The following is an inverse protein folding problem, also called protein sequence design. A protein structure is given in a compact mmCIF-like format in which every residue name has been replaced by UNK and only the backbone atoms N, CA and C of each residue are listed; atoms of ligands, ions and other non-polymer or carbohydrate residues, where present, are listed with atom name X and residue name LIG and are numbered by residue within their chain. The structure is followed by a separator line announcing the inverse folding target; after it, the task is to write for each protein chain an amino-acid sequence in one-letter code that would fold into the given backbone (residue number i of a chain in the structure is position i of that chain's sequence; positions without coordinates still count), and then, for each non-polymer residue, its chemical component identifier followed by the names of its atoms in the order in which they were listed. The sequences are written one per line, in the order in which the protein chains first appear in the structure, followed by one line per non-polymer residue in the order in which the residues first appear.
data_IF_584037558756
#
_entry.id   IF_584037558756
#
_cell.length_a   1.000
_cell.length_b   1.000
_cell.length_c   1.000
_cell.angle_alpha   90.00
_cell.angle_beta   90.00
_cell.angle_gamma   90.00
#
_symmetry.space_group_name_H-M   'P 1'
#
loop_
_entity.id
_entity.type
_entity.pdbx_description
1 polymer ?
#
# COMPACT_ATOMS: atom_id res chain seq x y z
N UNK A 1 16.54 -5.22 -64.59
CA UNK A 1 16.92 -5.03 -63.07
C UNK A 1 16.14 -3.44 -63.00
N UNK A 2 14.92 -3.66 -62.56
CA UNK A 2 14.35 -2.14 -62.85
C UNK A 2 14.49 -1.40 -61.07
N UNK A 3 15.11 -0.03 -61.04
CA UNK A 3 15.27 0.64 -60.38
C UNK A 3 13.82 1.37 -59.56
N UNK A 4 13.22 1.43 -58.41
CA UNK A 4 12.49 1.89 -57.76
C UNK A 4 12.50 2.97 -57.04
N UNK A 5 12.21 4.34 -57.70
CA UNK A 5 12.89 5.95 -56.90
C UNK A 5 11.85 5.95 -56.21
N UNK A 6 11.58 5.84 -54.80
CA UNK A 6 10.84 6.38 -53.62
C UNK A 6 11.01 7.28 -53.26
N UNK A 7 9.61 8.45 -54.07
CA UNK A 7 8.63 9.90 -53.16
C UNK A 7 8.96 9.84 -51.70
N UNK A 8 9.37 10.65 -51.21
CA UNK A 8 9.12 11.45 -50.08
C UNK A 8 8.27 12.17 -49.83
N UNK A 9 6.81 12.10 -49.32
CA UNK A 9 5.78 13.14 -49.25
C UNK A 9 6.17 13.47 -47.46
N UNK A 10 6.33 15.17 -47.46
CA UNK A 10 6.67 15.18 -46.22
C UNK A 10 5.04 16.03 -46.00
N UNK A 11 4.43 15.64 -44.94
CA UNK A 11 3.30 16.05 -44.02
C UNK A 11 3.81 17.36 -43.02
N UNK A 12 3.12 18.21 -42.86
CA UNK A 12 3.57 18.99 -42.23
C UNK A 12 3.04 18.65 -40.43
N UNK A 13 3.65 18.81 -39.61
CA UNK A 13 2.57 18.70 -38.24
C UNK A 13 2.36 19.79 -37.66
N UNK A 14 0.68 19.14 -37.17
CA UNK A 14 0.47 20.44 -36.29
C UNK A 14 0.79 20.89 -35.14
N UNK A 15 1.72 22.03 -35.07
CA UNK A 15 1.68 22.28 -33.54
C UNK A 15 0.50 22.42 -32.79
N UNK A 16 0.81 22.00 -31.66
CA UNK A 16 -0.28 21.76 -30.08
C UNK A 16 0.30 22.49 -29.05
N UNK A 17 -0.62 23.73 -29.12
CA UNK A 17 -0.34 24.57 -27.73
C UNK A 17 -0.59 23.77 -26.19
N UNK A 18 0.45 23.75 -25.52
CA UNK A 18 0.72 23.07 -24.47
C UNK A 18 -0.28 23.72 -23.09
N UNK A 19 -1.37 23.61 -23.05
CA UNK A 19 -2.78 23.83 -22.04
C UNK A 19 -1.59 23.27 -20.86
N UNK A 20 -1.16 24.39 -19.85
CA UNK A 20 -0.36 24.17 -18.66
C UNK A 20 -1.87 23.61 -17.92
N UNK A 21 -2.19 22.77 -17.62
CA UNK A 21 -2.86 21.78 -17.07
C UNK A 21 -2.22 22.33 -15.36
N UNK A 22 -3.05 23.14 -14.53
CA UNK A 22 -3.03 23.42 -13.24
C UNK A 22 -3.15 21.83 -12.39
N UNK A 23 -2.52 21.26 -11.81
CA UNK A 23 -2.62 20.28 -11.08
C UNK A 23 -3.09 20.87 -9.90
N UNK A 24 -4.49 20.41 -9.39
CA UNK A 24 -5.25 20.39 -8.30
C UNK A 24 -4.97 19.08 -7.74
N UNK A 25 -3.98 19.82 -6.84
CA UNK A 25 -3.35 18.91 -5.28
C UNK A 25 -4.67 18.02 -4.59
N UNK A 26 -5.02 16.78 -4.80
CA UNK A 26 -5.90 15.82 -4.53
C UNK A 26 -5.88 16.39 -2.98
N UNK A 27 -7.45 16.33 -2.78
CA UNK A 27 -7.88 16.74 -1.07
C UNK A 27 -7.73 15.37 -0.54
N UNK A 28 -6.38 14.94 0.02
CA UNK A 28 -5.29 13.55 0.48
C UNK A 28 -6.25 13.86 2.09
N UNK A 29 -7.10 12.73 2.38
CA UNK A 29 -7.55 12.76 3.92
C UNK A 29 -6.59 11.70 4.72
N UNK A 30 -6.17 11.90 5.81
CA UNK A 30 -5.19 11.35 6.46
C UNK A 30 -5.73 11.11 8.12
N UNK A 31 -5.17 9.78 8.31
CA UNK A 31 -5.46 9.58 9.67
C UNK A 31 -5.29 10.16 10.53
N UNK A 32 -5.69 10.67 11.82
CA UNK A 32 -5.59 11.90 12.92
C UNK A 32 -5.87 12.85 13.21
N UNK A 33 -7.08 12.85 12.49
CA UNK A 33 -8.19 14.05 12.98
C UNK A 33 -9.53 13.87 12.80
N UNK A 34 -10.21 14.00 13.68
CA UNK A 34 -11.68 13.48 13.91
C UNK A 34 -12.51 14.08 12.61
N UNK A 35 -11.63 15.59 11.62
CA UNK A 35 -12.45 15.41 10.60
C UNK A 35 -10.94 15.40 9.45
N UNK A 36 -11.12 15.34 8.02
CA UNK A 36 -10.31 14.68 6.79
C UNK A 36 -9.42 16.72 6.94
N UNK A 37 -8.37 16.06 7.08
CA UNK A 37 -7.22 17.09 6.93
C UNK A 37 -6.27 17.09 6.50
N UNK A 38 -5.61 18.28 5.35
CA UNK A 38 -4.75 17.91 4.75
C UNK A 38 -3.10 17.62 5.50
N UNK A 39 -2.10 17.01 5.28
CA UNK A 39 -1.16 16.61 5.79
C UNK A 39 -0.40 18.41 6.50
N UNK A 40 -0.44 19.16 5.46
CA UNK A 40 0.48 20.46 5.97
C UNK A 40 -0.56 21.78 6.68
N UNK A 41 -1.87 20.91 6.81
CA UNK A 41 -2.64 21.44 8.17
C UNK A 41 -3.24 21.09 9.35
N UNK A 42 -2.38 19.92 9.64
CA UNK A 42 -2.12 19.02 10.60
C UNK A 42 -1.15 19.46 11.49
N UNK A 43 -1.37 19.66 12.85
CA UNK A 43 -0.84 19.79 13.78
C UNK A 43 0.36 18.79 14.30
N UNK A 44 -0.09 17.57 13.49
CA UNK A 44 1.33 16.26 13.50
C UNK A 44 2.18 15.88 12.63
N UNK A 45 3.29 15.29 12.93
CA UNK A 45 3.88 14.67 11.88
C UNK A 45 3.62 13.32 11.59
N UNK A 46 2.77 13.89 10.37
CA UNK A 46 2.30 12.62 9.34
C UNK A 46 3.74 12.18 7.91
N UNK A 47 3.12 11.19 7.67
CA UNK A 47 3.66 10.50 6.47
C UNK A 47 3.27 9.88 6.21
N UNK A 48 3.15 10.35 4.43
CA UNK A 48 2.55 8.97 3.82
C UNK A 48 2.96 8.66 2.80
N UNK A 49 3.00 7.26 2.38
CA UNK A 49 3.66 6.56 1.33
C UNK A 49 2.53 6.28 0.52
N UNK A 50 2.66 6.83 -0.68
CA UNK A 50 1.61 6.59 -2.12
C UNK A 50 2.23 4.90 -2.74
N UNK A 51 1.50 4.75 -3.60
CA UNK A 51 1.66 4.03 -4.69
C UNK A 51 2.82 4.44 -5.48
N UNK A 52 3.44 5.28 -5.87
CA UNK A 52 4.53 6.03 -6.76
C UNK A 52 5.08 6.10 -6.09
N UNK A 53 5.48 5.50 -4.42
CA UNK A 53 6.41 5.64 -3.82
C UNK A 53 6.74 4.16 -3.50
N UNK A 54 5.71 3.04 -3.23
CA UNK A 54 5.66 1.77 -3.01
C UNK A 54 5.91 0.54 -4.54
N UNK A 55 5.46 1.16 -5.44
CA UNK A 55 5.85 0.63 -6.68
C UNK A 55 7.69 0.21 -6.90
N UNK A 56 8.28 1.37 -6.93
CA UNK A 56 9.96 1.05 -7.17
C UNK A 56 10.34 0.10 -6.18
N UNK A 57 9.70 -0.25 -5.28
CA UNK A 57 10.50 -0.91 -3.82
C UNK A 57 9.99 -2.15 -3.97
N UNK A 58 8.85 -2.64 -5.22
CA UNK A 58 8.76 -3.97 -5.69
C UNK A 58 7.98 -4.96 -3.97
N UNK A 59 7.59 -4.34 -3.33
CA UNK A 59 7.56 -4.68 -1.70
C UNK A 59 6.94 -6.49 -1.58
N UNK A 60 7.92 -7.56 -0.49
CA UNK A 60 6.81 -8.61 -0.50
C UNK A 60 6.63 -8.83 0.63
N UNK A 61 6.65 -7.91 1.41
CA UNK A 61 5.58 -7.95 2.47
C UNK A 61 5.70 -6.35 3.09
N UNK A 62 4.74 -6.36 4.25
CA UNK A 62 4.14 -4.94 4.30
C UNK A 62 5.18 -4.23 4.99
N UNK A 63 5.89 -5.03 5.99
CA UNK A 63 6.98 -4.43 6.90
C UNK A 63 7.81 -4.01 6.33
N UNK A 64 8.88 -4.23 4.68
CA UNK A 64 9.28 -3.72 3.84
C UNK A 64 8.90 -2.38 3.56
N UNK A 65 7.63 -2.11 3.36
CA UNK A 65 6.88 -0.44 3.17
C UNK A 65 7.57 0.23 4.85
N UNK A 66 6.81 -0.23 5.64
CA UNK A 66 7.39 0.08 7.01
C UNK A 66 8.66 0.46 7.37
N UNK A 67 9.46 -0.14 6.86
CA UNK A 67 11.08 0.13 7.02
C UNK A 67 11.78 1.15 5.98
N UNK A 68 11.33 1.84 5.16
CA UNK A 68 11.23 2.79 4.37
C UNK A 68 11.66 4.23 5.15
N UNK A 69 10.12 3.99 6.57
CA UNK A 69 10.12 5.33 7.31
C UNK A 69 10.67 5.52 8.35
N UNK A 70 11.92 6.83 8.06
CA UNK A 70 12.60 6.84 9.48
C UNK A 70 11.75 7.30 10.72
N UNK A 71 12.47 6.57 11.69
CA UNK A 71 11.70 6.46 12.88
C UNK A 71 11.00 5.52 13.26
N UNK A 72 10.92 4.06 12.36
CA UNK A 72 9.51 3.30 12.67
C UNK A 72 11.07 2.16 12.16
N UNK A 73 10.97 1.00 13.11
CA UNK A 73 11.98 -0.12 13.46
C UNK A 73 10.47 -1.38 13.42
N UNK A 74 11.06 -2.61 12.68
CA UNK A 74 9.89 -3.76 13.01
C UNK A 74 11.14 -4.52 12.79
N UNK A 75 10.65 -5.37 14.10
CA UNK A 75 11.20 -7.23 14.37
C UNK A 75 10.21 -7.96 13.81
N UNK A 76 10.51 -8.94 13.29
CA UNK A 76 9.93 -9.66 12.77
C UNK A 76 10.43 -11.38 13.27
N UNK A 77 9.20 -11.97 14.08
CA UNK A 77 9.73 -13.49 14.91
C UNK A 77 9.75 -14.64 13.39
N UNK A 78 9.08 -14.37 12.88
CA UNK A 78 8.61 -15.78 12.00
C UNK A 78 8.77 -15.31 10.81
N UNK A 79 9.76 -14.59 9.91
CA UNK A 79 10.57 -15.25 8.59
C UNK A 79 9.11 -14.20 7.81
N UNK A 80 8.59 -14.65 6.70
CA UNK A 80 7.87 -14.26 5.55
C UNK A 80 6.10 -14.16 6.34
N UNK A 81 5.97 -14.95 7.33
CA UNK A 81 4.66 -15.47 7.58
C UNK A 81 4.80 -14.89 9.00
N UNK A 82 4.48 -13.68 9.69
CA UNK A 82 5.01 -13.63 10.80
C UNK A 82 3.99 -12.60 11.81
N UNK A 83 3.72 -12.91 12.66
CA UNK A 83 3.27 -12.01 13.86
C UNK A 83 4.69 -11.20 13.85
N UNK A 84 4.63 -9.62 13.81
CA UNK A 84 5.66 -8.62 13.83
C UNK A 84 5.43 -7.90 14.64
N UNK A 85 6.32 -6.97 15.31
CA UNK A 85 6.48 -5.98 16.13
C UNK A 85 6.54 -4.63 15.31
N UNK A 86 5.95 -3.32 15.97
CA UNK A 86 6.46 -2.05 14.94
C UNK A 86 6.97 -1.06 16.44
N UNK A 87 7.81 -0.72 16.31
CA UNK A 87 8.17 0.32 17.22
C UNK A 87 8.43 1.91 16.79
N UNK A 88 7.52 2.75 16.93
CA UNK A 88 7.39 4.08 16.08
C UNK A 88 8.37 5.19 17.15
N UNK A 89 9.24 5.83 16.67
CA UNK A 89 10.40 6.01 17.88
C UNK A 89 10.68 5.64 18.91
N UNK A 90 10.96 4.39 19.24
CA UNK A 90 11.63 3.78 19.93
C UNK A 90 10.34 3.16 20.82
N UNK A 91 9.35 3.77 20.93
CA UNK A 91 8.33 3.63 21.95
C UNK A 91 7.99 1.82 21.96
N UNK A 92 7.49 1.13 22.96
CA UNK A 92 6.81 0.01 22.62
C UNK A 92 5.72 -0.66 21.72
N UNK A 93 5.66 -1.65 21.42
CA UNK A 93 4.57 -1.90 20.11
C UNK A 93 3.44 -1.65 20.56
N UNK A 94 2.90 -1.82 22.36
CA UNK A 94 1.81 -1.68 22.69
C UNK A 94 1.12 -0.02 22.64
N UNK A 95 2.23 1.27 22.18
CA UNK A 95 1.55 2.28 21.96
C UNK A 95 1.84 2.34 20.77
N UNK A 96 1.55 1.46 19.27
CA UNK A 96 1.32 2.12 18.08
C UNK A 96 0.22 1.20 17.98
N UNK A 97 -0.86 2.20 17.34
CA UNK A 97 -2.08 1.56 16.90
C UNK A 97 -1.96 1.72 15.25
N UNK A 98 -2.10 0.04 14.89
CA UNK A 98 -2.18 -0.12 13.38
C UNK A 98 -3.64 -0.77 13.23
N UNK A 99 -3.70 -0.37 11.68
CA UNK A 99 -5.24 0.10 11.29
C UNK A 99 -5.00 -0.79 9.55
N UNK A 100 -5.79 -1.15 9.59
CA UNK A 100 -6.40 -1.38 7.91
C UNK A 100 -7.73 -0.94 7.85
N UNK A 101 -7.68 0.35 6.52
CA UNK A 101 -8.75 0.98 6.55
C UNK A 101 -9.62 1.81 7.54
N UNK A 102 -8.62 1.99 9.00
CA UNK A 102 -9.16 2.72 10.26
C UNK A 102 -10.18 1.41 11.21
N UNK A 103 -9.63 0.30 10.50
CA UNK A 103 -9.86 -0.82 11.57
C UNK A 103 -8.80 -1.32 12.17
N UNK A 104 -8.88 -1.06 13.73
CA UNK A 104 -7.51 -1.92 14.61
C UNK A 104 -7.07 -3.71 14.08
N UNK A 105 -5.86 -3.21 13.80
CA UNK A 105 -5.52 -4.70 13.72
C UNK A 105 -5.02 -5.39 15.34
N UNK A 106 -4.43 -4.54 16.24
CA UNK A 106 -3.28 -4.89 16.92
C UNK A 106 -3.98 -5.96 17.87
N UNK A 107 -3.16 -6.82 18.15
CA UNK A 107 -3.39 -8.09 19.05
C UNK A 107 -3.05 -7.35 20.65
N UNK A 108 -4.31 -7.48 21.19
CA UNK A 108 -3.83 -6.72 22.77
C UNK A 108 -3.58 -8.41 23.87
N UNK A 109 -3.74 -9.05 23.10
CA UNK A 109 -3.67 -10.60 24.08
C UNK A 109 -2.74 -11.02 23.62
N UNK A 110 -1.76 -10.66 22.53
CA UNK A 110 -0.55 -11.52 22.78
C UNK A 110 0.79 -11.31 23.90
N UNK A 111 1.59 -12.48 24.10
CA UNK A 111 2.35 -12.59 24.76
C UNK A 111 3.31 -10.92 24.98
N UNK A 112 3.55 -10.70 23.69
CA UNK A 112 4.39 -8.95 23.73
C UNK A 112 3.11 -7.98 23.54
N UNK A 113 2.14 -8.15 23.07
CA UNK A 113 0.82 -7.09 23.30
C UNK A 113 1.58 -6.27 22.03
N UNK A 114 0.43 -6.04 21.59
CA UNK A 114 0.07 -4.76 20.40
C UNK A 114 1.11 -5.34 18.71
N UNK A 115 1.60 -7.03 18.76
CA UNK A 115 1.78 -7.22 17.64
C UNK A 115 0.84 -7.43 16.55
N UNK A 116 1.10 -7.63 15.31
CA UNK A 116 0.57 -7.83 14.37
C UNK A 116 0.54 -8.64 12.96
N UNK A 117 -0.10 -9.68 13.06
CA UNK A 117 0.01 -10.61 11.58
C UNK A 117 -0.08 -9.65 10.55
N UNK A 118 0.60 -9.26 9.88
CA UNK A 118 0.98 -8.83 8.92
C UNK A 118 0.79 -9.54 6.97
N UNK A 119 0.38 -11.07 7.35
CA UNK A 119 0.26 -11.92 6.43
C UNK A 119 -0.68 -11.96 6.09
N UNK A 120 -2.11 -11.24 6.71
CA UNK A 120 -3.17 -11.10 6.28
C UNK A 120 -3.53 -10.08 5.61
N UNK A 121 -2.42 -8.72 5.23
CA UNK A 121 -2.81 -7.37 4.74
C UNK A 121 -2.31 -7.69 3.36
N UNK A 122 -2.83 -8.05 2.04
CA UNK A 122 -2.36 -8.07 0.97
C UNK A 122 -1.78 -6.97 0.09
N UNK A 123 -0.13 -7.01 -0.03
CA UNK A 123 0.19 -5.64 -0.62
C UNK A 123 -0.26 -5.05 -1.77
N UNK A 124 -1.19 -5.48 -2.33
CA UNK A 124 -1.18 -5.38 -3.78
C UNK A 124 -2.90 -4.75 -3.51
N UNK A 125 -2.77 -4.63 -2.70
CA UNK A 125 -4.47 -3.89 -2.46
C UNK A 125 -4.25 -1.96 -1.89
N UNK A 126 -2.80 -2.70 -1.26
CA UNK A 126 -3.06 -1.40 -0.45
C UNK A 126 -2.52 0.00 -1.78
N UNK A 127 -3.14 1.21 -1.48
CA UNK A 127 -3.15 2.25 -1.87
C UNK A 127 -2.01 3.18 -1.54
N UNK A 128 -2.16 3.40 -0.22
CA UNK A 128 -0.86 3.84 0.44
C UNK A 128 -1.10 3.32 1.95
N UNK A 129 -0.15 3.97 2.70
CA UNK A 129 0.19 3.28 3.97
C UNK A 129 0.25 5.09 4.88
N UNK A 130 -0.56 5.52 5.76
CA UNK A 130 -0.46 6.63 6.79
C UNK A 130 0.29 6.60 7.76
N UNK A 131 1.48 7.55 8.58
CA UNK A 131 2.04 7.07 9.72
C UNK A 131 1.88 8.30 10.13
N UNK A 132 1.18 8.18 11.15
CA UNK A 132 1.08 9.62 12.33
C UNK A 132 2.19 9.30 13.39
N UNK A 133 2.90 10.30 13.69
CA UNK A 133 3.88 10.23 14.67
C UNK A 133 2.73 11.33 15.81
N UNK A 134 3.35 10.73 17.09
CA UNK A 134 2.82 11.36 18.47
C UNK A 134 1.87 10.75 19.13
N UNK A 135 1.21 11.72 20.00
CA UNK A 135 0.21 11.16 20.98
C UNK A 135 -0.74 10.93 20.42
N UNK A 136 -2.00 10.24 19.87
CA UNK A 136 -3.07 9.93 19.62
C UNK A 136 -4.57 9.35 20.31
N UNK A 137 -3.81 9.20 21.82
CA UNK A 137 -4.34 8.72 22.70
C UNK A 137 -6.09 9.56 23.00
N UNK A 138 -6.00 10.36 22.38
CA UNK A 138 -7.26 11.31 22.74
C UNK A 138 -8.47 10.62 21.77
N UNK A 139 -8.29 10.24 20.51
CA UNK A 139 -8.77 9.80 19.27
C UNK A 139 -9.19 7.99 19.16
N UNK A 140 -7.81 7.05 19.80
CA UNK A 140 -7.74 5.91 19.26
C UNK A 140 -7.21 4.95 21.15
N UNK A 141 -7.46 5.63 22.11
CA UNK A 141 -6.96 5.10 23.30
C UNK A 141 -5.38 4.74 23.68
N UNK A 142 -5.56 4.24 24.53
CA UNK A 142 -4.34 3.65 25.08
C UNK A 142 -3.06 3.14 23.90
N UNK A 143 -3.33 2.74 23.08
CA UNK A 143 -2.72 1.77 21.91
C UNK A 143 -1.97 2.89 20.73
N UNK A 144 -2.91 3.87 21.26
CA UNK A 144 -2.25 5.17 19.83
C UNK A 144 -1.04 6.35 20.31
N UNK A 145 -0.67 6.08 21.89
CA UNK A 145 0.29 6.71 22.44
C UNK A 145 1.42 7.18 22.00
N UNK A 146 1.90 6.26 20.97
CA UNK A 146 3.34 6.81 20.01
C UNK A 146 2.66 6.92 18.87
N UNK A 147 1.66 6.82 17.86
CA UNK A 147 1.08 7.08 16.93
C UNK A 147 0.01 6.23 16.57
N UNK A 148 -0.04 6.29 15.14
CA UNK A 148 -0.50 5.55 14.43
C UNK A 148 -0.32 5.04 13.03
N UNK A 149 -0.55 4.18 12.52
CA UNK A 149 -0.27 3.80 11.37
C UNK A 149 -1.30 3.30 10.63
N UNK A 150 -1.81 3.79 9.55
CA UNK A 150 -3.14 3.34 8.66
C UNK A 150 -2.67 2.31 7.09
N UNK A 151 -2.95 1.10 7.14
CA UNK A 151 -3.25 1.12 6.00
C UNK A 151 -4.09 1.25 4.96
N UNK A 152 -4.39 1.87 3.60
CA UNK A 152 -5.45 2.03 2.75
C UNK A 152 -5.34 1.28 1.69
N UNK A 153 -6.74 0.48 1.61
CA UNK A 153 -6.92 -0.09 0.40
C UNK A 153 -7.87 0.43 -0.57
N UNK A 154 -7.47 0.10 -2.02
CA UNK A 154 -7.47 0.63 -3.05
C UNK A 154 -8.70 0.94 -2.96
N UNK A 155 -9.66 1.54 -3.60
CA UNK A 155 -11.06 2.21 -3.49
C UNK A 155 -11.08 1.65 -5.11
N UNK A 156 -12.75 1.84 -5.09
CA UNK A 156 -13.07 1.14 -6.46
C UNK A 156 -13.29 2.82 -7.86
N UNK A 157 -12.48 2.40 -8.27
CA UNK A 157 -12.18 3.42 -9.50
C UNK A 157 -13.61 4.02 -10.07
N UNK A 158 -14.19 4.67 -10.92
CA UNK A 158 -15.15 5.51 -11.60
C UNK A 158 -14.87 4.44 -13.32
N UNK A 159 -13.68 4.59 -13.72
CA UNK A 159 -13.12 4.21 -14.61
C UNK A 159 -13.07 2.65 -14.53
N UNK A 160 -13.27 1.74 -15.69
CA UNK A 160 -12.98 0.60 -16.02
C UNK A 160 -11.10 0.44 -16.16
N UNK A 161 -11.01 -0.53 -15.12
CA UNK A 161 -9.43 -0.74 -14.74
C UNK A 161 -9.33 -2.08 -14.83
N UNK A 162 -8.34 -2.53 -15.88
CA UNK A 162 -7.79 -4.34 -15.36
C UNK A 162 -6.61 -4.17 -15.66
N UNK A 163 -6.24 -4.80 -14.94
CA UNK A 163 -4.72 -5.22 -14.32
C UNK A 163 -3.96 -6.61 -14.24
N UNK A 164 -3.29 -7.25 -15.08
CA UNK A 164 -2.57 -8.25 -14.70
C UNK A 164 -1.18 -8.42 -14.42
N UNK A 165 -0.57 -9.06 -13.87
CA UNK A 165 0.59 -9.07 -13.21
C UNK A 165 1.22 -10.25 -12.99
N UNK A 166 2.46 -10.51 -13.74
CA UNK A 166 2.97 -11.88 -13.06
C UNK A 166 4.54 -11.96 -12.75
N UNK A 167 5.21 -12.20 -11.64
CA UNK A 167 6.27 -12.45 -11.23
C UNK A 167 6.57 -13.42 -10.86
N UNK A 168 8.26 -13.64 -11.35
CA UNK A 168 8.87 -14.74 -10.74
C UNK A 168 10.27 -14.67 -10.35
N UNK A 169 11.21 -15.58 -9.08
CA UNK A 169 11.58 -14.66 -8.60
C UNK A 169 12.87 -15.90 -8.12
N UNK A 170 13.51 -15.82 -7.20
CA UNK A 170 14.50 -17.14 -6.66
C UNK A 170 13.47 -17.83 -5.59
N UNK A 171 14.39 -18.86 -4.82
CA UNK A 171 13.30 -19.59 -4.12
C UNK A 171 11.62 -19.99 -4.56
N UNK A 172 11.79 -20.21 -5.76
CA UNK A 172 10.82 -20.85 -6.19
C UNK A 172 9.66 -19.87 -5.96
N UNK A 173 10.06 -18.28 -6.21
CA UNK A 173 8.92 -17.12 -6.10
C UNK A 173 8.13 -17.21 -7.34
N UNK A 174 6.75 -17.52 -6.69
CA UNK A 174 5.82 -17.27 -8.28
C UNK A 174 4.68 -16.60 -7.75
N UNK A 175 4.27 -14.99 -8.15
CA UNK A 175 3.09 -14.70 -7.69
C UNK A 175 2.20 -14.40 -9.44
N UNK A 176 0.87 -14.48 -9.49
CA UNK A 176 -0.16 -14.11 -10.14
C UNK A 176 -0.95 -13.01 -9.36
N UNK A 177 -1.46 -12.10 -10.21
CA UNK A 177 -2.18 -11.25 -9.94
C UNK A 177 -3.33 -10.69 -11.08
N UNK A 178 -4.56 -10.87 -10.56
CA UNK A 178 -5.44 -10.09 -11.60
C UNK A 178 -6.57 -9.05 -10.91
N UNK A 179 -6.56 -7.50 -11.40
CA UNK A 179 -7.36 -7.06 -10.89
C UNK A 179 -8.70 -6.35 -11.70
N UNK A 180 -9.97 -6.39 -11.70
CA UNK A 180 -10.95 -5.53 -11.97
C UNK A 180 -11.28 -4.64 -11.46
N UNK A 181 -11.35 -3.14 -11.75
CA UNK A 181 -12.77 -2.45 -11.57
C UNK A 181 -13.21 -1.47 -12.17
N UNK A 182 -14.22 -0.84 -11.76
CA UNK A 182 -15.22 -0.38 -12.67
C UNK A 182 -16.45 0.65 -12.01
N UNK A 183 -17.03 1.46 -12.38
CA UNK A 183 -18.75 1.92 -12.17
C UNK A 183 -19.51 1.24 -12.94
N UNK A 184 -20.75 0.85 -12.50
CA UNK A 184 -21.92 0.92 -13.27
C UNK A 184 -23.20 1.64 -12.73
N UNK A 185 -22.83 2.97 -13.45
CA UNK A 185 -24.11 4.09 -12.38
C UNK A 185 -23.66 4.64 -11.58
N UNK A 186 -24.00 4.67 -10.31
CA UNK A 186 -24.15 4.83 -8.87
C UNK A 186 -23.59 4.26 -8.77
N UNK A 187 -23.27 2.64 -8.97
CA UNK A 187 -22.45 1.98 -7.84
C UNK A 187 -20.85 1.87 -9.01
N UNK A 188 -19.69 1.85 -7.78
CA UNK A 188 -18.76 1.60 -7.93
C UNK A 188 -18.42 0.13 -7.39
N UNK A 189 -17.29 -1.05 -8.16
CA UNK A 189 -16.93 -1.84 -7.61
C UNK A 189 -15.26 -2.41 -8.48
N UNK A 190 -14.43 -2.81 -7.11
CA UNK A 190 -13.26 -3.34 -7.13
C UNK A 190 -13.27 -5.24 -6.84
N UNK A 191 -12.41 -5.62 -8.01
CA UNK A 191 -11.91 -7.28 -7.63
C UNK A 191 -10.93 -7.31 -7.67
N UNK A 192 -10.13 -7.90 -6.88
CA UNK A 192 -8.60 -8.06 -7.06
C UNK A 192 -8.39 -9.41 -6.41
N UNK A 193 -7.82 -10.53 -7.57
CA UNK A 193 -7.59 -11.69 -7.01
C UNK A 193 -5.70 -11.82 -7.45
N UNK A 194 -5.20 -12.24 -6.05
CA UNK A 194 -3.98 -12.80 -6.00
C UNK A 194 -3.30 -13.92 -5.39
N UNK A 195 -2.25 -14.59 -6.06
CA UNK A 195 -1.87 -16.35 -5.75
C UNK A 195 -0.50 -16.01 -5.86
N UNK A 196 0.19 -15.94 -4.47
CA UNK A 196 1.83 -16.17 -4.15
C UNK A 196 2.58 -17.06 -3.19
N UNK A 197 3.27 -17.16 -4.09
CA UNK A 197 3.82 -18.93 -3.75
C UNK A 197 5.82 -17.70 -3.54
N UNK A 198 6.23 -18.54 -2.60
CA UNK A 198 7.63 -18.78 -1.99
C UNK A 198 7.86 -19.75 -1.31
N UNK A 199 9.20 -20.16 -2.19
CA UNK A 199 9.93 -21.69 -1.21
C UNK A 199 10.70 -21.03 -0.72
N UNK A 200 11.52 -22.13 -0.27
CA UNK A 200 12.26 -22.37 1.41
C UNK A 200 13.79 -21.23 0.95
N UNK A 201 13.63 -20.47 1.85
CA UNK A 201 14.54 -19.59 2.17
C UNK A 201 15.55 -20.23 3.39
N UNK A 202 14.90 -21.03 3.92
CA UNK A 202 15.66 -21.81 5.20
C UNK A 202 14.43 -23.19 5.52
N UNK A 203 15.43 -23.86 5.56
CA UNK A 203 14.65 -25.87 5.54
C UNK A 203 13.11 -25.19 6.71
N UNK A 204 11.89 -25.74 5.88
CA UNK A 204 10.85 -25.32 6.50
C UNK A 204 9.73 -24.03 6.57
N UNK A 205 10.59 -23.47 5.97
CA UNK A 205 9.89 -21.77 5.99
C UNK A 205 9.13 -21.69 4.19
N UNK A 206 8.46 -21.72 3.40
CA UNK A 206 7.83 -21.98 2.51
C UNK A 206 6.23 -21.05 3.28
N UNK A 207 5.85 -19.90 1.97
CA UNK A 207 5.06 -19.32 2.54
C UNK A 207 4.21 -18.90 1.23
N UNK A 208 2.70 -19.38 1.13
CA UNK A 208 1.82 -19.34 0.14
C UNK A 208 0.40 -18.55 1.14
N UNK A 209 0.48 -17.32 -0.05
CA UNK A 209 -0.42 -16.72 0.27
C UNK A 209 -1.67 -16.49 -1.18
N UNK A 210 -2.96 -16.57 -0.44
CA UNK A 210 -4.23 -16.37 -1.77
C UNK A 210 -4.80 -15.41 -0.76
N UNK A 211 -5.45 -14.33 -2.04
CA UNK A 211 -5.88 -13.17 -1.04
C UNK A 211 -7.14 -12.96 -2.71
N UNK A 212 -8.18 -12.69 -1.84
CA UNK A 212 -8.76 -12.33 -2.35
C UNK A 212 -9.83 -10.75 -1.80
N UNK A 213 -10.44 -10.21 -2.46
CA UNK A 213 -10.91 -8.87 -2.36
C UNK A 213 -11.95 -8.18 -3.37
N UNK A 214 -12.65 -7.21 -2.33
CA UNK A 214 -13.65 -6.28 -3.06
C UNK A 214 -13.57 -5.53 -2.36
N UNK A 215 -14.64 -4.80 -2.86
CA UNK A 215 -15.10 -3.03 -2.18
C UNK A 215 -15.75 -2.55 -2.81
N UNK A 216 -16.92 -1.78 -2.49
CA UNK A 216 -18.00 -1.30 -3.47
C UNK A 216 -18.04 0.08 -2.92
#
# INVERSE_FOLDING_TARGET
MASLSALRMLFPAPVQAQESSVTTLDTMIVTGSAQPTQPHQSTQSITTLNAEQIAPLQPNRVTTILQQVPGLHTDEMSGRSGISSVYLRGADPNFTLIMLDGVPMNDSTNQRGGSVDFSTIPIDRIERVEIVRGPLSAFYGSEAMAGAINFITKSASTAPSFRVLGEGGRYDYLKGLIQTGGSLGPLSANLTLSHTQNGEQIEKDSFLMDSAGWNF
#
